data_IF_289128199929
#
_entry.id   IF_289128199929
#
_cell.length_a   1.000
_cell.length_b   1.000
_cell.length_c   1.000
_cell.angle_alpha   90.00
_cell.angle_beta   90.00
_cell.angle_gamma   90.00
#
_symmetry.space_group_name_H-M   'P 1'
#
loop_
_entity.id
_entity.type
_entity.pdbx_description
1 polymer ?
#
# COMPACT_ATOMS: atom_id res chain seq x y z
N UNK A 1 -41.68 18.53 -15.47
CA UNK A 1 -40.85 18.30 -15.64
C UNK A 1 -40.16 17.29 -15.22
N UNK A 2 -39.52 16.30 -15.87
CA UNK A 2 -39.93 14.77 -15.20
C UNK A 2 -38.08 14.73 -14.32
N UNK A 3 -37.90 14.22 -13.31
CA UNK A 3 -36.86 14.38 -12.42
C UNK A 3 -36.41 12.66 -13.16
N UNK A 4 -35.06 12.74 -13.65
CA UNK A 4 -34.45 11.57 -14.42
C UNK A 4 -33.64 10.99 -13.02
N UNK A 5 -34.42 10.08 -12.57
CA UNK A 5 -34.56 8.47 -11.86
C UNK A 5 -32.87 7.92 -12.28
N UNK A 6 -31.98 8.26 -11.19
CA UNK A 6 -30.40 7.66 -11.92
C UNK A 6 -30.77 6.20 -11.17
N UNK A 7 -30.42 5.07 -12.61
CA UNK A 7 -30.59 3.77 -12.39
C UNK A 7 -29.65 3.71 -11.38
N UNK A 8 -29.87 3.05 -9.87
CA UNK A 8 -28.54 2.37 -9.69
C UNK A 8 -28.31 1.24 -9.89
N UNK A 9 -27.11 1.07 -10.40
CA UNK A 9 -27.09 -0.53 -10.72
C UNK A 9 -27.25 -1.55 -9.15
N UNK A 10 -27.94 -2.44 -9.80
CA UNK A 10 -27.92 -3.78 -8.87
C UNK A 10 -26.50 -4.23 -9.24
N UNK A 11 -25.57 -5.15 -7.84
CA UNK A 11 -24.51 -5.25 -7.89
C UNK A 11 -23.89 -4.61 -6.38
N UNK A 12 -23.52 -4.54 -5.29
CA UNK A 12 -22.67 -4.30 -4.11
C UNK A 12 -23.48 -4.37 -3.06
N UNK A 13 -24.00 -5.31 -2.24
CA UNK A 13 -23.98 -5.42 -0.80
C UNK A 13 -22.62 -5.95 0.19
N UNK A 14 -21.63 -4.69 0.04
CA UNK A 14 -20.85 -4.74 0.96
C UNK A 14 -21.05 -3.67 2.13
N UNK A 15 -21.26 -4.18 3.15
CA UNK A 15 -22.21 -3.79 4.57
C UNK A 15 -20.60 -3.16 4.88
N UNK A 16 -20.44 -1.88 5.08
CA UNK A 16 -19.62 -0.92 4.84
C UNK A 16 -19.69 -0.10 6.40
N UNK A 17 -19.25 -0.83 7.71
CA UNK A 17 -19.14 0.24 8.85
C UNK A 17 -18.86 1.55 8.91
N UNK A 18 -19.84 2.69 9.20
CA UNK A 18 -19.53 3.99 9.45
C UNK A 18 -17.71 3.68 9.84
N UNK A 19 -17.69 4.95 9.60
CA UNK A 19 -15.97 5.60 10.31
C UNK A 19 -16.12 5.50 11.99
N UNK A 20 -16.34 4.57 12.64
CA UNK A 20 -16.68 4.71 14.15
C UNK A 20 -15.71 4.92 14.34
N UNK A 21 -14.70 5.67 15.38
CA UNK A 21 -13.64 5.90 15.73
C UNK A 21 -12.32 5.30 15.69
N UNK A 22 -12.14 5.95 14.64
CA UNK A 22 -10.64 6.13 14.06
C UNK A 22 -9.84 7.11 15.17
N UNK A 23 -9.20 6.86 16.32
CA UNK A 23 -8.87 7.89 16.51
C UNK A 23 -7.76 8.46 16.18
N UNK A 24 -7.83 8.85 15.05
CA UNK A 24 -6.71 10.14 14.85
C UNK A 24 -6.38 11.00 15.55
N UNK A 25 -5.85 10.66 16.59
CA UNK A 25 -4.88 11.38 17.57
C UNK A 25 -3.27 11.43 16.21
N UNK A 26 -3.24 12.74 16.22
CA UNK A 26 -1.81 12.91 15.15
C UNK A 26 -0.97 12.36 16.00
N UNK A 27 -0.54 11.01 15.27
CA UNK A 27 0.50 10.25 15.56
C UNK A 27 1.57 10.99 16.37
N UNK A 28 2.15 10.98 17.19
CA UNK A 28 2.61 12.06 18.26
C UNK A 28 4.38 11.46 17.53
N UNK A 29 4.81 12.17 17.37
CA UNK A 29 6.39 12.10 17.19
C UNK A 29 6.80 10.69 17.87
N UNK A 30 6.58 10.44 19.40
CA UNK A 30 7.26 9.77 20.17
C UNK A 30 6.15 8.66 20.50
N UNK A 31 4.56 8.19 19.91
CA UNK A 31 4.14 7.26 20.76
C UNK A 31 4.79 6.06 19.35
N UNK A 32 4.27 4.95 20.57
CA UNK A 32 5.04 3.45 20.12
C UNK A 32 4.21 3.41 18.39
N UNK A 33 4.93 3.15 17.09
CA UNK A 33 4.16 2.25 16.21
C UNK A 33 4.66 1.84 15.05
N UNK A 34 4.35 0.65 14.85
CA UNK A 34 4.52 -0.33 13.40
C UNK A 34 4.65 0.71 12.36
N UNK A 35 5.96 1.09 11.35
CA UNK A 35 6.07 1.53 10.42
C UNK A 35 6.53 0.63 9.36
N UNK A 36 5.54 0.33 8.45
CA UNK A 36 5.83 -1.04 6.98
C UNK A 36 6.49 -0.04 5.53
N UNK A 37 7.58 -0.34 5.25
CA UNK A 37 7.21 -0.05 3.65
C UNK A 37 7.58 -1.31 2.97
N UNK A 38 6.77 -0.97 2.11
CA UNK A 38 6.65 -1.79 0.95
C UNK A 38 7.57 -1.79 -0.31
N UNK A 39 8.67 -2.04 0.10
CA UNK A 39 9.99 -1.70 -0.66
C UNK A 39 9.85 -2.43 -2.45
N UNK A 40 10.46 -1.59 -3.39
CA UNK A 40 10.33 -2.03 -4.66
C UNK A 40 8.81 -2.35 -5.26
N UNK A 41 7.64 -1.72 -5.32
CA UNK A 41 6.82 -1.96 -5.05
C UNK A 41 6.48 -1.91 -6.84
N UNK A 42 5.90 -2.57 -7.78
CA UNK A 42 6.12 -2.30 -9.24
C UNK A 42 4.21 -1.09 -9.32
N UNK A 43 4.31 -0.22 -9.40
CA UNK A 43 3.62 0.59 -9.36
C UNK A 43 3.85 1.50 -10.95
N UNK A 44 3.28 1.38 -11.66
CA UNK A 44 3.75 2.24 -13.11
C UNK A 44 2.65 2.21 -13.90
N UNK A 45 2.33 3.87 -14.43
CA UNK A 45 1.10 4.32 -14.98
C UNK A 45 1.73 4.02 -16.60
N UNK A 46 1.37 3.09 -17.30
CA UNK A 46 1.24 2.64 -19.01
C UNK A 46 0.08 3.58 -19.93
N UNK A 47 0.07 4.10 -20.50
CA UNK A 47 -0.77 4.84 -21.81
C UNK A 47 -1.06 3.53 -22.88
N UNK A 48 -2.32 3.43 -22.61
CA UNK A 48 -2.83 2.10 -23.37
C UNK A 48 -3.89 3.01 -24.49
N UNK A 49 -3.59 3.24 -25.53
CA UNK A 49 -4.45 3.92 -26.39
C UNK A 49 -5.06 5.50 -25.76
N UNK A 50 -6.48 5.44 -25.61
CA UNK A 50 -6.85 7.13 -24.59
C UNK A 50 -6.71 6.72 -23.58
N UNK A 51 -6.39 5.73 -23.14
CA UNK A 51 -6.74 5.93 -21.24
C UNK A 51 -5.14 5.53 -20.57
N UNK A 52 -5.10 5.84 -19.45
CA UNK A 52 -4.16 5.23 -18.55
C UNK A 52 -4.33 4.60 -17.91
N UNK A 53 -3.62 3.42 -17.89
CA UNK A 53 -3.93 2.32 -17.07
C UNK A 53 -2.76 1.45 -15.90
N UNK A 54 -2.88 1.06 -15.26
CA UNK A 54 -1.73 0.26 -14.46
C UNK A 54 -0.99 -1.11 -15.07
N UNK A 55 0.33 -0.75 -15.43
CA UNK A 55 0.78 -1.84 -16.02
C UNK A 55 0.99 -3.22 -15.12
N UNK A 56 0.17 -4.10 -15.86
CA UNK A 56 0.21 -5.47 -15.43
C UNK A 56 0.41 -6.00 -16.38
N UNK A 57 1.17 -7.50 -15.58
CA UNK A 57 1.33 -8.71 -16.90
C UNK A 57 0.57 -9.71 -17.60
N UNK A 58 -0.44 -9.31 -17.00
CA UNK A 58 -2.10 -10.10 -17.86
C UNK A 58 -2.52 -8.76 -19.19
N UNK A 59 -2.90 -7.91 -18.84
CA UNK A 59 -3.37 -7.09 -19.78
C UNK A 59 -2.16 -6.36 -20.43
N UNK A 60 -1.43 -6.19 -20.34
CA UNK A 60 -0.36 -5.65 -20.97
C UNK A 60 1.31 -6.45 -22.10
N UNK A 61 1.09 -7.63 -22.14
CA UNK A 61 2.16 -8.46 -22.55
C UNK A 61 3.01 -7.87 -23.59
N UNK A 62 1.76 -7.28 -24.45
CA UNK A 62 2.70 -6.59 -25.91
C UNK A 62 3.61 -5.46 -25.31
N UNK A 63 3.23 -4.46 -24.44
CA UNK A 63 3.34 -3.36 -24.08
C UNK A 63 5.20 -3.63 -23.53
N UNK A 64 4.85 -4.66 -22.28
CA UNK A 64 6.24 -5.75 -21.89
C UNK A 64 6.93 -5.61 -22.78
N UNK A 65 6.68 -6.20 -24.06
CA UNK A 65 7.85 -7.10 -24.57
C UNK A 65 8.51 -6.01 -25.84
N UNK A 66 7.79 -5.47 -26.27
CA UNK A 66 8.27 -3.86 -27.17
C UNK A 66 9.11 -3.34 -25.98
N UNK A 67 9.24 -3.29 -24.89
CA UNK A 67 10.19 -2.86 -23.57
C UNK A 67 10.88 -3.49 -23.36
N UNK A 68 11.26 -4.58 -24.37
CA UNK A 68 12.35 -5.70 -23.58
C UNK A 68 12.08 -6.04 -21.79
N UNK A 69 10.95 -5.96 -21.51
CA UNK A 69 10.58 -6.53 -19.74
C UNK A 69 10.23 -7.65 -20.20
N UNK A 70 10.70 -8.50 -18.93
CA UNK A 70 9.71 -9.88 -18.47
C UNK A 70 8.51 -9.75 -18.03
N UNK A 71 7.18 -10.02 -18.71
CA UNK A 71 5.97 -9.95 -17.97
C UNK A 71 5.89 -10.51 -16.43
N UNK A 72 6.86 -11.56 -16.15
CA UNK A 72 6.81 -11.49 -14.56
C UNK A 72 7.09 -10.67 -13.98
N UNK A 73 8.15 -9.59 -14.21
CA UNK A 73 8.42 -8.24 -13.45
C UNK A 73 7.16 -7.33 -13.12
N UNK A 74 6.12 -7.00 -13.50
CA UNK A 74 4.97 -6.16 -13.42
C UNK A 74 4.21 -6.91 -12.38
N UNK A 75 3.98 -6.92 -10.86
CA UNK A 75 3.00 -7.28 -10.64
C UNK A 75 2.28 -6.82 -9.44
N UNK A 76 1.74 -5.68 -9.77
CA UNK A 76 1.05 -5.15 -8.50
C UNK A 76 0.07 -5.21 -7.69
N UNK A 77 -0.22 -6.14 -8.30
CA UNK A 77 -1.53 -7.53 -7.26
C UNK A 77 -0.63 -7.67 -5.86
N UNK A 78 0.80 -8.12 -5.97
CA UNK A 78 1.48 -8.22 -4.95
C UNK A 78 1.46 -6.78 -3.70
N UNK A 79 1.62 -5.58 -4.02
CA UNK A 79 1.64 -4.53 -3.08
C UNK A 79 0.11 -4.20 -3.04
N UNK A 80 -1.39 -4.55 -3.77
CA UNK A 80 -2.33 -4.85 -3.42
C UNK A 80 -2.87 -5.40 -2.37
N UNK A 81 -2.08 -6.58 -2.22
CA UNK A 81 -3.04 -7.77 -1.47
C UNK A 81 -1.96 -7.43 -0.08
N UNK A 82 -0.97 -6.73 -0.21
CA UNK A 82 0.04 -6.24 0.93
C UNK A 82 -0.99 -5.41 1.77
N UNK A 83 -1.30 -4.39 1.18
CA UNK A 83 -2.20 -3.31 1.48
C UNK A 83 -3.34 -3.37 2.15
N UNK A 84 -3.52 -4.92 1.40
CA UNK A 84 -5.35 -5.10 1.64
C UNK A 84 -5.18 -6.03 3.45
N UNK A 85 -4.15 -6.60 3.51
CA UNK A 85 -3.68 -7.38 5.09
C UNK A 85 -3.39 -6.37 6.21
N UNK A 86 -2.54 -5.28 5.66
CA UNK A 86 -2.00 -3.84 6.65
C UNK A 86 -3.08 -3.30 6.97
N UNK A 87 -4.02 -2.68 5.95
CA UNK A 87 -5.03 -1.50 6.51
C UNK A 87 -6.24 -1.69 6.96
N UNK A 88 -6.43 -3.91 6.94
CA UNK A 88 -7.33 -4.41 7.64
C UNK A 88 -7.01 -4.78 8.96
N UNK A 89 -5.46 -5.02 9.60
CA UNK A 89 -5.17 -5.09 10.64
C UNK A 89 -5.80 -4.60 11.55
N UNK A 90 -6.22 -5.45 12.66
CA UNK A 90 -6.54 -4.65 14.76
C UNK A 90 -5.35 -3.83 14.55
N UNK A 91 -4.77 -3.66 14.28
CA UNK A 91 -3.05 -2.92 14.33
C UNK A 91 -3.47 -1.51 14.17
N UNK A 92 -4.12 -1.42 12.22
CA UNK A 92 -3.82 -0.06 12.05
C UNK A 92 -5.34 0.57 12.10
N UNK A 93 -6.46 0.10 12.43
CA UNK A 93 -7.87 0.01 13.28
C UNK A 93 -7.31 1.05 14.79
N UNK A 94 -6.30 0.40 15.74
CA UNK A 94 -5.95 0.91 16.78
C UNK A 94 -5.10 2.68 16.84
N UNK A 95 -4.59 2.74 15.22
CA UNK A 95 -3.62 3.47 14.73
C UNK A 95 -2.27 3.72 15.03
N UNK A 96 -2.04 2.25 15.21
CA UNK A 96 -0.40 2.03 15.76
C UNK A 96 0.29 1.67 14.55
N UNK A 97 -0.38 2.06 13.04
CA UNK A 97 0.45 1.26 12.06
C UNK A 97 0.72 2.96 11.31
N UNK A 98 1.60 2.83 10.18
CA UNK A 98 2.02 3.89 9.49
C UNK A 98 2.35 2.84 7.99
N UNK A 99 1.62 3.16 6.99
CA UNK A 99 2.23 2.57 5.61
C UNK A 99 3.03 3.23 4.97
N UNK A 100 3.79 2.70 4.45
CA UNK A 100 4.54 3.60 3.45
C UNK A 100 4.95 2.82 1.96
N UNK A 101 4.84 3.14 0.87
CA UNK A 101 4.96 2.43 -0.74
C UNK A 101 6.12 3.05 -1.26
N UNK A 102 7.50 2.02 -1.48
CA UNK A 102 8.54 2.79 -2.09
C UNK A 102 8.54 2.01 -3.44
N UNK A 103 8.30 2.44 -4.80
CA UNK A 103 7.97 1.79 -6.04
C UNK A 103 9.11 1.79 -6.73
N UNK A 104 9.34 0.83 -7.60
CA UNK A 104 10.16 1.00 -8.52
C UNK A 104 10.86 2.20 -9.09
N UNK A 105 9.93 2.78 -9.53
CA UNK A 105 10.21 4.31 -10.09
C UNK A 105 10.83 5.11 -9.05
N UNK A 106 11.40 4.82 -7.95
CA UNK A 106 11.61 5.63 -7.08
C UNK A 106 10.24 6.83 -6.54
N UNK A 107 9.29 6.21 -6.49
CA UNK A 107 8.07 7.32 -5.74
C UNK A 107 7.92 6.59 -4.62
N UNK A 108 7.68 7.38 -3.30
CA UNK A 108 7.39 7.69 -2.41
C UNK A 108 6.01 7.92 -2.14
N UNK A 109 5.37 6.94 -1.27
CA UNK A 109 3.87 7.09 -0.66
C UNK A 109 3.54 6.99 0.36
N UNK A 110 3.12 8.22 0.81
CA UNK A 110 2.54 7.61 1.89
C UNK A 110 1.21 7.28 2.11
N UNK A 111 0.48 6.64 2.85
CA UNK A 111 -0.56 5.57 3.33
C UNK A 111 -1.37 6.56 4.34
N UNK A 112 -2.59 7.13 4.31
CA UNK A 112 -3.04 7.59 5.58
C UNK A 112 -3.76 6.41 6.32
N UNK A 113 -3.90 5.80 7.64
CA UNK A 113 -4.17 4.75 8.15
C UNK A 113 -6.10 5.10 7.41
N UNK A 114 -6.88 5.44 7.52
CA UNK A 114 -8.09 5.85 7.22
C UNK A 114 -8.34 5.63 5.68
N UNK A 115 -7.62 5.37 5.34
CA UNK A 115 -7.48 4.76 4.00
C UNK A 115 -7.94 3.30 3.82
N UNK A 116 -9.16 3.82 2.74
CA UNK A 116 -9.74 2.08 2.88
C UNK A 116 -9.71 1.87 1.01
N UNK A 117 -8.53 0.83 1.17
CA UNK A 117 -7.97 0.36 -0.01
C UNK A 117 -9.35 -0.52 -1.13
N UNK A 118 -9.60 -0.20 -2.48
CA UNK A 118 -10.34 -1.26 -2.81
C UNK A 118 -10.05 -2.18 -3.06
N UNK A 119 -10.98 -3.12 -2.33
CA UNK A 119 -10.81 -4.63 -2.58
C UNK A 119 -10.50 -5.40 -3.93
N UNK A 120 -10.88 -4.81 -5.20
CA UNK A 120 -11.19 -5.26 -6.27
C UNK A 120 -9.91 -4.82 -7.01
N UNK A 121 -9.06 -5.29 -7.70
CA UNK A 121 -8.05 -5.05 -8.50
C UNK A 121 -8.06 -4.02 -9.40
N UNK A 122 -9.04 -3.52 -10.41
CA UNK A 122 -9.38 -2.96 -11.25
C UNK A 122 -9.64 -1.81 -10.62
N UNK A 123 -10.36 -1.68 -9.46
CA UNK A 123 -10.95 -0.28 -8.67
C UNK A 123 -9.11 0.25 -8.06
N UNK A 124 -8.47 -0.66 -7.47
CA UNK A 124 -7.48 -0.55 -6.78
C UNK A 124 -6.39 0.23 -8.33
N UNK A 125 -6.57 -0.09 -9.56
CA UNK A 125 -5.49 0.24 -10.43
C UNK A 125 -5.93 1.78 -11.02
N UNK A 126 -6.96 1.53 -10.96
CA UNK A 126 -7.34 2.99 -11.02
C UNK A 126 -7.13 4.10 -10.31
N UNK A 127 -7.31 3.89 -8.68
CA UNK A 127 -6.64 4.76 -7.40
C UNK A 127 -5.15 5.16 -8.09
N UNK A 128 -4.14 4.10 -8.09
CA UNK A 128 -3.13 4.23 -8.08
C UNK A 128 -2.69 5.11 -9.57
N UNK A 129 -3.20 5.13 -10.54
CA UNK A 129 -2.82 5.77 -11.83
C UNK A 129 -3.24 7.32 -11.48
N UNK A 130 -4.31 7.38 -10.81
CA UNK A 130 -4.92 8.74 -10.47
C UNK A 130 -4.33 9.22 -9.40
N UNK A 131 -3.27 8.42 -8.21
CA UNK A 131 -1.92 9.09 -7.63
C UNK A 131 -0.92 9.17 -8.01
N UNK A 132 -0.40 8.84 -9.43
CA UNK A 132 0.27 8.99 -10.07
C UNK A 132 0.57 10.17 -10.71
N UNK A 133 -0.52 10.61 -11.41
CA UNK A 133 -0.85 11.50 -12.28
C UNK A 133 -1.06 12.91 -11.60
N UNK A 134 -1.75 12.58 -10.37
CA UNK A 134 -1.86 13.93 -9.52
C UNK A 134 -1.07 14.26 -8.27
N UNK A 135 -0.27 13.43 -8.17
CA UNK A 135 0.67 13.05 -6.86
C UNK A 135 -0.50 13.47 -5.40
N UNK A 136 -1.59 13.20 -5.38
CA UNK A 136 -2.19 13.34 -4.29
C UNK A 136 -4.09 12.90 -4.39
N UNK A 137 -4.44 12.36 -3.29
CA UNK A 137 -5.77 11.60 -3.44
C UNK A 137 -6.66 12.29 -2.38
N UNK A 138 -7.47 13.06 -2.16
CA UNK A 138 -8.33 13.32 -0.98
C UNK A 138 -9.53 12.67 -1.10
N UNK A 139 -10.10 12.20 0.09
CA UNK A 139 -11.77 11.92 0.82
C UNK A 139 -12.68 12.89 -0.13
N UNK A 140 -13.43 12.00 -0.50
CA UNK A 140 -15.29 12.80 -1.56
C UNK A 140 -15.68 13.31 -0.26
N UNK A 141 -15.42 13.16 0.81
CA UNK A 141 -16.10 14.05 1.97
C UNK A 141 -15.65 14.64 2.67
N UNK A 142 -14.29 15.09 2.25
CA UNK A 142 -13.52 15.98 3.33
C UNK A 142 -11.84 16.33 2.17
N UNK A 143 -11.29 17.62 2.59
CA UNK A 143 -10.03 18.13 2.45
C UNK A 143 -8.86 17.16 2.68
N UNK A 144 -9.18 15.99 3.81
CA UNK A 144 -7.82 15.45 4.04
C UNK A 144 -7.50 14.71 2.83
N UNK A 145 -6.02 14.51 3.01
CA UNK A 145 -5.60 13.31 1.84
C UNK A 145 -5.36 12.04 2.68
N UNK A 146 -5.80 11.30 1.61
CA UNK A 146 -5.79 9.27 1.92
C UNK A 146 -4.42 9.43 1.22
N UNK A 147 -4.35 9.71 0.21
CA UNK A 147 -2.58 8.73 -0.78
C UNK A 147 -2.06 10.37 -0.76
N UNK A 148 -0.65 10.13 -0.82
CA UNK A 148 0.08 11.63 -1.01
C UNK A 148 1.23 11.00 -1.65
N UNK A 149 1.73 11.33 -2.53
CA UNK A 149 3.98 11.49 -2.81
C UNK A 149 4.21 12.13 -2.24
N UNK A 150 5.41 11.83 -1.61
CA UNK A 150 6.34 12.33 -1.03
C UNK A 150 7.76 12.57 -1.03
N UNK A 151 8.49 13.37 -0.82
CA UNK A 151 9.83 13.71 -1.45
C UNK A 151 10.82 12.41 -0.53
N UNK A 152 11.45 11.69 -1.47
CA UNK A 152 12.77 10.62 -0.85
C UNK A 152 13.41 11.80 0.12
N UNK A 153 14.86 11.18 0.62
CA UNK A 153 14.38 9.59 0.97
C UNK A 153 13.17 9.44 2.08
N UNK A 154 12.93 8.23 2.32
CA UNK A 154 12.10 7.83 3.06
C UNK A 154 12.88 8.04 4.75
N UNK A 155 13.97 7.98 4.84
CA UNK A 155 14.64 8.27 6.13
C UNK A 155 14.16 9.58 6.69
N UNK A 156 14.03 10.81 6.25
CA UNK A 156 13.31 11.81 6.61
C UNK A 156 12.08 11.85 7.43
N UNK A 157 11.49 11.23 6.72
CA UNK A 157 10.08 10.68 7.40
C UNK A 157 9.69 9.88 8.59
N UNK A 158 10.98 9.19 9.00
CA UNK A 158 11.17 8.73 9.81
C UNK A 158 11.26 9.25 11.57
N UNK A 159 10.42 8.75 12.76
CA UNK A 159 10.98 8.85 14.03
C UNK A 159 12.19 8.68 14.11
N UNK A 160 12.74 9.93 15.00
CA UNK A 160 14.72 9.49 15.64
C UNK A 160 14.25 8.35 16.36
N UNK A 161 15.25 7.18 16.22
CA UNK A 161 15.69 6.18 17.39
C UNK A 161 14.86 5.49 17.13
N UNK A 162 14.11 4.76 15.50
CA UNK A 162 12.97 3.78 14.60
C UNK A 162 14.55 2.72 14.65
N UNK A 163 14.51 1.84 15.10
CA UNK A 163 14.92 0.39 14.62
C UNK A 163 14.72 0.10 13.30
N UNK A 164 15.65 -0.06 11.90
CA UNK A 164 15.37 -0.54 10.48
C UNK A 164 15.73 -1.47 10.14
N UNK A 165 14.39 -2.81 10.16
CA UNK A 165 14.76 -4.27 10.07
C UNK A 165 14.39 -4.51 8.48
N UNK A 166 15.01 -5.01 8.25
CA UNK A 166 14.73 -5.49 6.36
C UNK A 166 14.26 -7.27 6.62
N UNK A 167 13.30 -7.82 5.78
CA UNK A 167 12.29 -8.52 5.87
C UNK A 167 13.09 -9.74 4.62
N UNK A 168 14.02 -10.63 5.07
CA UNK A 168 14.12 -11.48 4.23
C UNK A 168 14.54 -12.74 4.08
N UNK A 169 14.13 -13.06 3.15
CA UNK A 169 14.39 -15.31 2.76
C UNK A 169 15.74 -15.30 2.68
N UNK A 170 16.24 -16.34 2.92
CA UNK A 170 17.34 -16.74 2.68
C UNK A 170 17.73 -16.94 0.92
N UNK A 171 17.86 -15.64 0.30
CA UNK A 171 18.09 -15.36 -1.08
C UNK A 171 19.32 -14.40 -1.42
N UNK A 172 19.76 -14.99 -2.39
CA UNK A 172 21.00 -14.56 -3.18
C UNK A 172 21.07 -13.25 -3.87
N UNK A 173 19.78 -12.81 -3.58
CA UNK A 173 19.56 -11.14 -4.59
C UNK A 173 18.22 -10.64 -3.16
N UNK A 174 18.75 -9.65 -2.15
CA UNK A 174 18.40 -8.93 -1.33
C UNK A 174 18.03 -7.70 -1.82
N UNK A 175 17.09 -6.72 -1.38
CA UNK A 175 17.11 -5.57 -1.87
C UNK A 175 17.96 -4.68 -1.22
N UNK A 176 18.81 -4.38 -1.45
CA UNK A 176 19.97 -3.55 -1.14
C UNK A 176 19.32 -1.93 -0.61
N UNK A 177 19.06 -1.57 0.61
CA UNK A 177 18.30 -0.72 1.50
C UNK A 177 19.40 -0.10 2.23
N UNK A 178 19.91 1.32 1.87
CA UNK A 178 20.83 1.57 2.68
C UNK A 178 20.55 2.59 4.14
N UNK A 179 19.38 1.94 4.27
CA UNK A 179 19.20 2.46 6.13
C UNK A 179 18.38 1.78 6.46
N UNK A 180 18.32 0.21 6.34
CA UNK A 180 18.62 -1.00 7.28
C UNK A 180 20.14 -1.25 8.00
N UNK A 181 19.49 -1.37 9.25
CA UNK A 181 20.50 -2.14 10.21
C UNK A 181 20.53 -3.33 10.16
N UNK A 182 19.33 -4.21 10.36
CA UNK A 182 19.60 -5.69 10.56
C UNK A 182 18.73 -6.28 9.18
N UNK A 183 18.87 -7.52 8.61
CA UNK A 183 18.27 -8.26 8.45
C UNK A 183 17.64 -9.26 8.29
N UNK A 184 16.44 -9.94 8.64
CA UNK A 184 15.56 -11.04 9.77
C UNK A 184 14.78 -11.81 8.90
N UNK A 185 15.28 -13.45 8.69
CA UNK A 185 13.71 -14.08 8.35
C UNK A 185 13.15 -14.47 9.57
N UNK A 186 11.21 -14.47 9.35
CA UNK A 186 10.54 -14.71 10.18
C UNK A 186 9.69 -16.15 10.13
N UNK A 187 10.86 -17.14 8.72
CA UNK A 187 10.11 -18.43 8.47
C UNK A 187 11.22 -19.24 7.50
N UNK A 188 11.24 -20.44 7.90
CA UNK A 188 12.09 -21.62 7.22
C UNK A 188 11.86 -21.70 5.92
N UNK A 189 10.48 -21.18 5.45
CA UNK A 189 9.60 -21.20 4.34
C UNK A 189 9.71 -19.91 3.42
N UNK A 190 9.63 -19.91 2.23
CA UNK A 190 9.47 -18.52 1.55
C UNK A 190 8.51 -18.01 1.81
N UNK A 191 8.23 -16.90 2.29
CA UNK A 191 6.49 -16.09 2.38
C UNK A 191 6.26 -15.59 1.31
N UNK A 192 4.67 -14.76 0.51
CA UNK A 192 4.40 -13.95 0.31
C UNK A 192 4.40 -12.70 1.20
N UNK A 193 4.34 -11.71 0.04
CA UNK A 193 4.92 -10.48 1.07
C UNK A 193 3.28 -10.14 1.75
N UNK A 194 1.97 -10.52 1.09
CA UNK A 194 0.81 -10.40 2.29
C UNK A 194 0.81 -11.36 3.30
N UNK A 195 1.33 -12.54 3.71
CA UNK A 195 1.62 -13.12 4.75
C UNK A 195 2.45 -12.87 5.73
N UNK A 196 4.16 -12.21 5.21
CA UNK A 196 4.28 -11.55 6.24
C UNK A 196 4.23 -10.03 6.66
N UNK A 197 3.36 -9.06 5.79
CA UNK A 197 2.50 -8.62 6.28
C UNK A 197 1.94 -9.01 7.68
N UNK A 198 1.00 -9.29 7.12
CA UNK A 198 0.12 -10.26 8.32
C UNK A 198 0.51 -10.93 9.66
N UNK A 199 1.29 -11.84 9.29
CA UNK A 199 2.23 -12.34 10.70
C UNK A 199 2.84 -11.43 11.31
N UNK A 200 3.22 -10.11 10.42
CA UNK A 200 3.94 -9.09 11.47
C UNK A 200 3.10 -8.27 12.24
N UNK A 201 1.89 -7.81 11.65
CA UNK A 201 0.95 -7.35 12.02
C UNK A 201 -0.03 -7.86 13.56
N UNK A 202 -0.18 -9.09 13.15
CA UNK A 202 -0.96 -10.29 14.64
C UNK A 202 0.61 -10.17 15.74
N UNK A 203 1.99 -10.24 15.33
CA UNK A 203 2.66 -10.24 16.59
C UNK A 203 3.01 -9.57 16.86
N UNK A 204 2.51 -7.94 16.20
CA UNK A 204 2.94 -6.55 16.94
C UNK A 204 1.50 -6.61 17.79
N UNK A 205 0.53 -6.70 17.04
CA UNK A 205 -0.99 -6.95 18.01
C UNK A 205 -0.47 -7.81 19.35
N UNK A 206 -0.13 -8.80 18.94
CA UNK A 206 0.08 -10.02 20.87
C UNK A 206 0.73 -9.15 21.44
N UNK A 207 1.48 -8.28 21.18
CA UNK A 207 3.11 -7.60 21.89
C UNK A 207 2.59 -6.70 22.47
N UNK A 208 1.25 -5.75 22.14
CA UNK A 208 1.29 -4.61 22.31
C UNK A 208 -0.70 -5.07 22.75
N UNK A 209 -0.90 -5.93 23.12
CA UNK A 209 -1.97 -6.75 24.00
C UNK A 209 -3.45 -5.36 23.20
N UNK A 210 -3.48 -5.29 21.53
CA UNK A 210 -4.61 -5.22 20.69
C UNK A 210 -5.38 -6.18 20.40
N UNK A 211 -6.38 -6.32 20.90
CA UNK A 211 -7.68 -7.19 21.09
C UNK A 211 -8.52 -6.83 20.50
#
# INVERSE_FOLDING_TARGET
>A
MSHKRKKRGEDDYEYDPAPKHLQVGHIRNQEKRLIVILENAQLESVKNGSAFELLNCDDHVGILKKNNRFPGTCRPDITHQCLLMLMDSPLNRAGLLQVYVHTNQNVLIEINPQTRIPRTFKRFAGLMVQLLHKYNIRASDGPMKLLKVIKNPISDHLPVGCRKILMSFNANKVVKVNYTEDTISISNYPLSGAITCSKLCTAFEEVWEIV
#
